data_IF_804332962948
#
_entry.id   IF_804332962948
#
_cell.length_a   1.000
_cell.length_b   1.000
_cell.length_c   1.000
_cell.angle_alpha   90.00
_cell.angle_beta   90.00
_cell.angle_gamma   90.00
#
_symmetry.space_group_name_H-M   'P 1'
#
loop_
_entity.id
_entity.type
_entity.pdbx_description
1 polymer ?
#
# COMPACT_ATOMS: atom_id res chain seq x y z
N UNK A 1 -10.10 12.98 31.81
CA UNK A 1 -9.28 14.12 31.13
C UNK A 1 -8.61 13.85 29.82
N UNK A 2 -9.19 14.47 28.52
CA UNK A 2 -9.49 14.23 27.20
C UNK A 2 -7.65 14.26 27.29
N UNK A 3 -6.62 13.29 27.13
CA UNK A 3 -5.53 13.70 26.96
C UNK A 3 -5.02 14.17 25.66
N UNK A 4 -3.86 15.16 25.25
CA UNK A 4 -3.67 15.06 24.12
C UNK A 4 -3.37 14.39 22.90
N UNK A 5 -3.87 14.25 21.96
CA UNK A 5 -3.59 13.40 20.37
C UNK A 5 -2.42 13.55 20.67
N UNK A 6 -1.41 14.47 20.49
CA UNK A 6 0.26 13.98 20.52
C UNK A 6 0.46 13.24 21.71
N UNK A 7 0.03 13.12 22.68
CA UNK A 7 0.52 12.58 23.83
C UNK A 7 -0.04 11.33 24.01
N UNK A 8 -1.48 10.90 23.46
CA UNK A 8 -1.61 9.75 23.34
C UNK A 8 -1.01 8.70 22.12
N UNK A 9 -0.55 9.46 21.02
CA UNK A 9 0.00 9.11 19.56
C UNK A 9 1.68 8.37 20.36
N UNK A 10 2.27 9.54 20.93
CA UNK A 10 3.41 9.01 22.09
C UNK A 10 3.25 7.56 22.35
N UNK A 11 2.80 7.78 23.25
CA UNK A 11 2.36 6.19 24.41
C UNK A 11 1.83 5.20 23.48
N UNK A 12 1.06 5.17 22.39
CA UNK A 12 0.53 4.13 21.28
C UNK A 12 2.18 3.67 20.88
N UNK A 13 3.24 4.49 20.60
CA UNK A 13 4.17 3.87 19.64
C UNK A 13 5.09 4.16 20.80
N UNK A 14 5.62 4.35 21.31
CA UNK A 14 6.77 4.39 22.22
C UNK A 14 6.41 3.75 23.53
N UNK A 15 5.73 3.70 24.50
CA UNK A 15 5.05 2.75 25.54
C UNK A 15 4.44 1.49 25.35
N UNK A 16 4.23 1.18 24.24
CA UNK A 16 3.20 -0.09 24.16
C UNK A 16 1.96 -0.04 24.85
N UNK A 17 0.94 1.07 25.44
CA UNK A 17 0.25 1.38 26.19
C UNK A 17 -0.82 1.01 24.72
N UNK A 18 -1.53 -0.36 24.64
CA UNK A 18 -2.58 -0.94 24.33
C UNK A 18 -3.52 -0.16 24.64
N UNK A 19 -4.16 0.83 25.94
CA UNK A 19 -5.27 1.67 26.11
C UNK A 19 -4.96 2.70 25.06
N UNK A 20 -3.63 2.72 24.83
CA UNK A 20 -3.58 4.19 23.71
C UNK A 20 -4.51 4.43 22.74
N UNK A 21 -4.19 2.89 21.84
CA UNK A 21 -4.60 2.92 20.47
C UNK A 21 -6.07 2.85 20.60
N UNK A 22 -6.67 1.96 21.89
CA UNK A 22 -8.38 2.06 22.02
C UNK A 22 -9.17 3.60 22.01
N UNK A 23 -7.99 3.97 22.70
CA UNK A 23 -8.41 5.95 23.12
C UNK A 23 -8.09 6.66 22.02
N UNK A 24 -7.41 6.35 20.95
CA UNK A 24 -7.17 7.06 19.67
C UNK A 24 -8.04 6.96 18.96
N UNK A 25 -8.66 5.28 18.37
CA UNK A 25 -9.67 4.59 18.30
C UNK A 25 -10.75 5.59 18.61
N UNK A 26 -11.47 5.39 19.62
CA UNK A 26 -12.56 6.09 20.45
C UNK A 26 -12.47 7.77 20.42
N UNK A 27 -11.38 8.53 19.99
CA UNK A 27 -11.79 9.88 19.83
C UNK A 27 -11.89 9.87 17.61
N UNK A 28 -11.29 9.34 17.31
CA UNK A 28 -11.53 9.30 15.93
C UNK A 28 -12.78 8.89 15.86
N UNK A 29 -14.20 7.76 16.10
CA UNK A 29 -15.04 7.87 15.98
C UNK A 29 -15.96 8.77 16.33
N UNK A 30 -15.27 9.27 17.61
CA UNK A 30 -16.74 10.64 17.88
C UNK A 30 -16.24 11.76 17.81
N UNK A 31 -15.19 12.13 16.88
CA UNK A 31 -14.92 12.98 15.65
C UNK A 31 -15.51 12.90 14.20
N UNK A 32 -15.99 11.46 14.08
CA UNK A 32 -16.46 11.28 12.64
C UNK A 32 -15.67 10.99 11.68
N UNK A 33 -14.68 10.33 12.10
CA UNK A 33 -13.26 9.57 11.34
C UNK A 33 -13.74 8.31 11.96
N UNK A 34 -13.60 7.51 10.65
CA UNK A 34 -14.46 6.16 10.51
C UNK A 34 -13.28 5.59 9.55
N UNK A 35 -13.13 4.11 9.82
CA UNK A 35 -12.11 3.27 9.08
C UNK A 35 -12.97 2.52 8.45
N UNK A 36 -12.74 2.61 6.85
CA UNK A 36 -13.96 1.98 5.93
C UNK A 36 -13.28 1.35 4.79
N UNK A 37 -14.13 0.64 4.27
CA UNK A 37 -14.18 -0.06 2.98
C UNK A 37 -13.66 0.88 1.79
N UNK A 38 -13.23 0.66 0.79
CA UNK A 38 -13.10 1.53 -0.66
C UNK A 38 -13.74 0.32 -1.66
N UNK A 39 -13.94 -0.41 -0.93
CA UNK A 39 -14.92 -1.52 -2.01
C UNK A 39 -15.85 -0.91 -3.08
N UNK A 40 -17.29 -0.35 -2.05
CA UNK A 40 -18.16 0.41 -2.92
C UNK A 40 -17.79 1.40 -4.08
N UNK A 41 -17.32 2.51 -3.97
CA UNK A 41 -16.42 3.08 -4.95
C UNK A 41 -15.69 2.13 -6.12
N UNK A 42 -15.33 1.04 -5.33
CA UNK A 42 -14.62 0.04 -6.86
C UNK A 42 -15.40 -0.28 -7.68
N UNK A 43 -16.66 -1.08 -6.95
CA UNK A 43 -17.84 -1.69 -7.46
C UNK A 43 -18.19 -0.44 -8.62
N UNK A 44 -18.86 0.68 -8.24
CA UNK A 44 -18.86 1.96 -8.63
C UNK A 44 -18.26 2.25 -10.23
N UNK A 45 -16.62 2.16 -9.70
CA UNK A 45 -15.81 2.39 -10.98
C UNK A 45 -16.11 1.09 -12.05
N UNK A 46 -16.18 0.11 -11.23
CA UNK A 46 -16.37 -1.55 -12.42
C UNK A 46 -17.90 -1.09 -13.32
N UNK A 47 -18.60 -0.71 -12.29
CA UNK A 47 -19.76 -0.40 -12.98
C UNK A 47 -20.03 0.35 -13.91
N UNK A 48 -18.88 1.38 -14.34
CA UNK A 48 -18.53 2.83 -15.30
C UNK A 48 -19.44 3.41 -14.36
N UNK A 49 -20.18 3.84 -13.73
CA UNK A 49 -21.20 5.17 -13.04
C UNK A 49 -20.16 6.16 -12.44
N UNK A 50 -18.61 5.85 -12.42
CA UNK A 50 -17.82 6.65 -12.11
C UNK A 50 -16.60 6.36 -12.35
N UNK A 51 -15.42 7.53 -12.97
CA UNK A 51 -13.96 7.14 -13.26
C UNK A 51 -13.43 8.41 -13.57
N UNK A 52 -12.68 7.85 -14.10
CA UNK A 52 -11.46 9.34 -14.72
C UNK A 52 -10.15 9.67 -13.83
N UNK A 53 -10.29 9.16 -12.75
CA UNK A 53 -9.39 9.39 -11.82
C UNK A 53 -8.39 8.09 -11.76
N UNK A 54 -7.42 8.58 -10.57
CA UNK A 54 -6.44 7.34 -10.18
C UNK A 54 -6.45 7.18 -8.48
N UNK A 55 -6.51 6.26 -7.87
CA UNK A 55 -6.72 6.63 -6.48
C UNK A 55 -5.18 6.20 -5.77
N UNK A 56 -4.58 6.87 -5.37
CA UNK A 56 -3.15 6.84 -4.52
C UNK A 56 -3.75 6.08 -3.36
N UNK A 57 -2.49 5.06 -3.20
CA UNK A 57 -2.21 3.86 -1.91
C UNK A 57 -0.76 4.48 -1.75
N UNK A 58 -0.60 5.24 -0.34
CA UNK A 58 0.69 5.58 -0.08
C UNK A 58 1.20 4.45 1.18
N UNK A 59 2.20 4.13 1.02
CA UNK A 59 2.99 3.05 1.64
C UNK A 59 3.70 4.82 2.83
N UNK A 60 3.59 4.58 3.86
CA UNK A 60 3.97 5.49 5.04
C UNK A 60 4.96 4.37 6.17
N UNK A 61 6.33 4.61 5.93
CA UNK A 61 7.47 4.00 6.26
C UNK A 61 7.75 4.65 7.45
N UNK A 62 7.83 5.94 7.53
CA UNK A 62 8.38 6.38 8.91
C UNK A 62 7.62 7.60 9.09
N UNK A 63 7.73 8.49 10.15
CA UNK A 63 7.23 9.58 9.92
C UNK A 63 5.78 9.67 10.10
N UNK A 64 4.75 8.81 10.11
CA UNK A 64 3.57 8.22 9.87
C UNK A 64 2.81 8.77 10.30
N UNK A 65 2.84 9.55 11.50
CA UNK A 65 2.06 10.20 11.91
C UNK A 65 2.10 12.00 11.40
N UNK A 66 3.06 12.13 11.16
CA UNK A 66 3.28 13.65 10.71
C UNK A 66 3.00 13.79 8.74
N UNK A 67 3.76 12.58 8.08
CA UNK A 67 3.53 12.59 6.79
C UNK A 67 1.62 12.60 6.70
N UNK A 68 0.97 11.41 6.97
CA UNK A 68 -0.21 11.26 7.57
C UNK A 68 -1.67 12.65 7.42
N UNK A 69 -0.21 13.79 8.56
CA UNK A 69 -0.89 15.31 8.74
C UNK A 69 -0.91 15.93 7.30
N UNK A 70 0.37 15.84 7.00
CA UNK A 70 0.34 16.18 5.38
C UNK A 70 -0.56 15.93 4.32
N UNK A 71 -0.74 14.70 4.50
CA UNK A 71 -1.81 14.40 3.48
C UNK A 71 -3.77 14.43 4.05
N UNK A 72 -3.61 14.36 4.69
CA UNK A 72 -5.09 14.66 5.83
C UNK A 72 -5.28 16.29 5.60
N UNK A 73 -4.35 17.63 5.46
CA UNK A 73 -4.41 19.01 5.17
C UNK A 73 -4.43 19.19 3.29
N UNK A 74 -4.06 18.21 2.82
CA UNK A 74 -4.19 18.45 1.74
C UNK A 74 -5.28 18.33 0.64
N UNK A 75 -5.98 16.81 1.45
CA UNK A 75 -7.32 16.79 1.58
C UNK A 75 -8.49 17.35 1.88
N UNK A 76 -8.19 18.44 3.14
CA UNK A 76 -8.94 18.81 3.50
C UNK A 76 -9.21 20.05 2.10
N UNK A 77 -8.02 20.92 2.22
CA UNK A 77 -8.06 21.97 1.34
C UNK A 77 -8.40 21.73 -0.04
N UNK A 78 -7.49 20.70 -0.87
CA UNK A 78 -8.34 20.53 -2.50
C UNK A 78 -9.67 19.74 -2.21
N UNK A 79 -9.93 19.19 -1.21
CA UNK A 79 -11.31 18.31 -1.33
C UNK A 79 -10.41 17.11 -2.00
N UNK A 80 -9.75 16.36 -1.77
CA UNK A 80 -9.48 15.09 -2.24
C UNK A 80 -10.07 14.14 -1.54
N UNK A 81 -10.32 12.90 -2.44
CA UNK A 81 -10.50 11.48 -1.59
C UNK A 81 -11.09 10.99 -2.96
N UNK A 82 -11.10 9.50 -2.78
CA UNK A 82 -10.26 8.74 -1.60
C UNK A 82 -8.66 8.89 -2.35
N UNK A 83 -8.13 8.31 -0.57
CA UNK A 83 -6.94 8.30 -0.46
C UNK A 83 -6.46 6.95 0.16
N UNK A 84 -5.82 6.24 0.10
CA UNK A 84 -5.34 5.32 1.04
C UNK A 84 -4.17 5.21 1.31
N UNK A 85 -3.93 4.87 2.72
CA UNK A 85 -2.89 4.45 3.50
C UNK A 85 -2.23 3.03 3.73
N UNK A 86 -1.44 3.00 3.78
CA UNK A 86 -1.02 1.39 3.51
C UNK A 86 0.26 0.91 4.10
N UNK A 87 0.55 -0.28 4.26
CA UNK A 87 2.34 -0.83 5.01
C UNK A 87 1.75 -2.31 4.41
N UNK A 88 2.94 -2.79 3.94
CA UNK A 88 3.27 -4.53 3.86
C UNK A 88 3.91 -4.87 4.64
N UNK A 89 3.42 -6.55 5.18
CA UNK A 89 4.30 -7.30 5.98
C UNK A 89 5.06 -7.05 6.11
N UNK A 90 6.29 -7.02 4.97
CA UNK A 90 7.71 -6.46 5.02
C UNK A 90 8.28 -5.20 5.33
N UNK A 91 7.15 -4.15 5.65
CA UNK A 91 7.57 -2.85 5.78
C UNK A 91 7.06 -2.78 7.37
N UNK A 92 6.20 -3.20 7.97
CA UNK A 92 6.04 -3.72 9.37
C UNK A 92 6.79 -3.89 9.82
N UNK A 93 7.54 -4.97 9.54
CA UNK A 93 8.63 -5.73 9.92
C UNK A 93 10.28 -4.86 9.72
N UNK A 94 10.40 -4.41 9.26
CA UNK A 94 11.84 -3.69 8.71
C UNK A 94 10.99 -1.98 9.53
N UNK A 95 10.03 -1.71 9.36
CA UNK A 95 9.75 -0.36 10.18
C UNK A 95 9.62 -0.47 11.60
N UNK A 96 9.29 -1.53 12.43
CA UNK A 96 8.49 -2.17 13.71
C UNK A 96 7.43 -1.42 13.70
N UNK A 97 6.78 -1.22 12.85
CA UNK A 97 5.10 -0.45 12.86
C UNK A 97 4.35 -1.76 12.36
N UNK A 98 3.59 -2.09 13.61
CA UNK A 98 2.45 -3.66 13.86
C UNK A 98 1.03 -2.32 13.29
N UNK A 99 0.06 -3.30 12.61
CA UNK A 99 -0.91 -3.12 12.29
C UNK A 99 -1.67 -1.71 13.22
N UNK A 100 -1.30 -2.02 14.26
CA UNK A 100 -2.60 -1.20 16.05
C UNK A 100 -1.40 0.47 15.87
N UNK A 101 -0.18 0.08 16.12
CA UNK A 101 0.20 1.38 15.66
C UNK A 101 0.61 2.53 14.26
N UNK A 102 0.35 1.86 13.35
CA UNK A 102 -0.03 2.15 11.76
C UNK A 102 -1.35 3.03 11.88
N UNK A 103 -2.47 2.08 12.31
CA UNK A 103 -3.48 2.61 12.31
C UNK A 103 -4.01 3.69 13.18
N UNK A 104 -3.72 3.83 14.57
CA UNK A 104 -3.43 4.53 15.59
C UNK A 104 -2.93 6.29 15.10
N UNK A 105 -1.54 5.73 14.33
CA UNK A 105 -0.70 6.77 13.57
C UNK A 105 -1.63 8.03 12.71
N UNK A 106 -2.12 6.89 11.99
CA UNK A 106 -3.11 7.74 10.95
C UNK A 106 -4.17 8.12 11.56
N UNK A 107 -5.01 7.47 12.50
CA UNK A 107 -6.09 7.91 13.33
C UNK A 107 -5.88 9.26 13.95
N UNK A 108 -4.75 9.48 14.69
CA UNK A 108 -4.45 10.43 15.24
C UNK A 108 -3.91 12.02 14.41
N UNK A 109 -3.35 12.02 13.12
CA UNK A 109 -2.86 12.45 12.12
C UNK A 109 -4.44 13.53 11.91
N UNK A 110 -5.66 12.27 11.58
CA UNK A 110 -6.77 13.14 11.13
C UNK A 110 -7.18 13.38 12.36
N UNK A 111 -7.33 13.30 13.29
CA UNK A 111 -8.10 14.05 15.07
C UNK A 111 -7.34 15.07 14.35
N UNK A 112 -6.17 15.32 14.33
CA UNK A 112 -5.20 16.36 14.95
C UNK A 112 -4.76 17.38 13.36
N UNK A 113 -5.66 17.08 12.20
CA UNK A 113 -5.66 17.79 11.33
C UNK A 113 -7.63 18.25 11.30
N UNK A 114 -8.31 17.75 12.46
CA UNK A 114 -9.39 17.92 12.16
C UNK A 114 -10.25 17.48 11.36
N UNK A 115 -10.09 16.27 10.06
CA UNK A 115 -10.62 15.85 9.22
C UNK A 115 -11.53 15.39 9.37
N UNK A 116 -12.85 15.07 8.54
CA UNK A 116 -13.34 13.78 8.85
C UNK A 116 -14.17 13.51 7.82
N UNK A 117 -14.64 11.76 7.53
CA UNK A 117 -15.11 10.98 7.20
C UNK A 117 -14.00 9.80 7.05
N UNK A 118 -14.47 8.62 6.01
CA UNK A 118 -13.95 8.11 6.38
C UNK A 118 -12.47 7.70 5.72
N UNK A 119 -11.51 7.05 6.47
CA UNK A 119 -10.25 6.40 6.51
C UNK A 119 -10.06 5.17 6.06
N UNK A 120 -8.87 4.90 4.47
CA UNK A 120 -8.78 3.66 4.35
C UNK A 120 -7.77 3.27 4.41
N UNK A 121 -7.39 2.19 5.37
CA UNK A 121 -6.04 1.63 5.74
C UNK A 121 -6.04 0.24 4.75
N UNK A 122 -4.92 0.08 4.24
CA UNK A 122 -5.04 -1.00 3.49
C UNK A 122 -3.70 -2.02 4.02
N UNK A 123 -3.54 -3.32 3.51
CA UNK A 123 -2.90 -3.62 4.19
C UNK A 123 -2.14 -4.50 2.04
N UNK A 124 -0.91 -3.84 2.00
CA UNK A 124 -0.59 -3.86 1.01
C UNK A 124 0.64 -5.18 1.01
N UNK A 125 0.37 -5.70 -0.35
CA UNK A 125 1.63 -7.01 -0.46
C UNK A 125 1.53 -8.09 0.50
N UNK A 126 0.32 -9.02 0.65
CA UNK A 126 0.35 -9.77 1.94
C UNK A 126 0.65 -11.03 1.22
N UNK A 127 2.40 -11.33 0.85
CA UNK A 127 2.83 -11.90 0.00
C UNK A 127 3.38 -13.15 0.09
N UNK A 128 2.98 -14.03 -0.31
CA UNK A 128 3.65 -15.70 -0.28
C UNK A 128 5.36 -15.74 -0.30
N UNK A 129 5.81 -16.33 0.17
CA UNK A 129 7.29 -16.57 0.15
C UNK A 129 7.45 -17.71 -0.52
N UNK A 130 7.98 -17.89 -1.85
CA UNK A 130 7.67 -19.24 -2.60
C UNK A 130 8.53 -20.17 -2.23
N UNK A 131 9.91 -19.94 -1.98
CA UNK A 131 10.60 -21.20 -1.12
C UNK A 131 10.06 -21.99 0.51
N UNK A 132 9.52 -20.82 1.08
CA UNK A 132 8.35 -21.33 2.51
C UNK A 132 7.46 -22.29 1.84
N UNK A 133 7.11 -21.33 1.39
CA UNK A 133 5.57 -22.30 0.03
C UNK A 133 5.90 -23.91 -0.05
N UNK A 134 6.99 -24.06 -1.14
CA UNK A 134 6.93 -25.16 -1.77
C UNK A 134 8.06 -26.36 -0.77
N UNK A 135 8.39 -25.66 0.43
CA UNK A 135 9.02 -26.41 1.44
C UNK A 135 7.90 -26.95 2.45
N UNK A 136 7.13 -26.22 2.80
CA UNK A 136 5.78 -26.49 3.55
C UNK A 136 4.51 -25.51 2.97
N UNK A 137 3.38 -25.83 2.70
CA UNK A 137 2.26 -25.30 2.32
C UNK A 137 1.75 -24.22 4.03
N UNK A 138 1.67 -25.04 4.68
CA UNK A 138 0.89 -24.89 5.68
C UNK A 138 1.50 -23.98 6.59
N UNK A 139 2.58 -24.29 6.80
CA UNK A 139 2.88 -22.65 7.91
C UNK A 139 2.94 -21.46 7.11
N UNK A 140 3.19 -21.34 5.82
CA UNK A 140 2.97 -20.18 5.31
C UNK A 140 1.85 -19.65 5.11
N UNK A 141 0.82 -20.41 4.72
CA UNK A 141 -0.69 -20.29 4.97
C UNK A 141 -1.27 -19.72 5.85
N UNK A 142 -1.05 -20.23 7.16
CA UNK A 142 -1.20 -19.87 8.40
C UNK A 142 -0.36 -18.70 8.79
N UNK A 143 0.86 -18.47 8.57
CA UNK A 143 1.57 -16.82 8.91
C UNK A 143 0.86 -15.92 8.06
N UNK A 144 0.51 -16.30 6.63
CA UNK A 144 -0.56 -14.98 5.78
C UNK A 144 -1.80 -14.68 6.85
N UNK A 145 -2.41 -15.64 7.20
CA UNK A 145 -3.90 -16.03 7.77
C UNK A 145 -3.49 -15.05 9.13
N UNK A 146 -2.16 -15.33 9.78
CA UNK A 146 -2.02 -14.74 11.18
C UNK A 146 -2.13 -12.72 11.00
N UNK A 147 -1.12 -12.63 9.64
CA UNK A 147 -1.26 -11.30 9.35
C UNK A 147 -2.26 -10.70 9.07
N UNK A 148 -3.40 -11.62 8.24
CA UNK A 148 -4.47 -10.84 7.74
C UNK A 148 -5.61 -10.60 9.54
N UNK A 149 -5.29 -11.60 9.87
CA UNK A 149 -6.39 -11.46 11.25
C UNK A 149 -6.11 -9.98 12.15
N UNK A 150 -4.35 -10.17 12.20
CA UNK A 150 -4.15 -8.99 13.12
C UNK A 150 -4.71 -7.43 12.25
N UNK A 151 -4.65 -7.30 11.10
CA UNK A 151 -4.67 -6.48 10.27
C UNK A 151 -6.41 -5.96 10.07
N UNK A 152 -7.04 -6.90 10.32
CA UNK A 152 -8.68 -6.62 10.14
C UNK A 152 -8.81 -6.32 11.71
N UNK A 153 -8.07 -6.79 12.54
CA UNK A 153 -8.70 -6.55 13.88
C UNK A 153 -8.45 -4.80 14.30
N UNK A 154 -7.11 -4.77 13.76
CA UNK A 154 -6.41 -2.97 13.89
C UNK A 154 -7.41 -2.06 12.77
N UNK A 155 -8.40 -2.86 11.97
CA UNK A 155 -9.19 -1.78 11.56
C UNK A 155 -8.78 -1.56 10.40
N UNK A 156 -8.12 -2.24 8.98
CA UNK A 156 -7.87 -2.30 8.07
C UNK A 156 -8.66 -3.33 7.16
N UNK A 157 -9.47 -2.24 6.36
CA UNK A 157 -10.84 -3.00 5.62
C UNK A 157 -10.66 -2.72 4.36
N UNK A 158 -8.97 -2.77 3.43
CA UNK A 158 -8.80 -3.20 2.38
C UNK A 158 -7.54 -4.54 2.57
N UNK A 159 -7.34 -5.17 1.78
CA UNK A 159 -6.48 -6.39 1.42
C UNK A 159 -5.81 -6.50 0.49
N UNK A 160 -4.51 -6.89 0.09
CA UNK A 160 -4.38 -6.78 -1.06
C UNK A 160 -3.42 -8.33 -0.84
N UNK A 161 -4.00 -9.20 -1.23
CA UNK A 161 -3.15 -11.21 -1.61
C UNK A 161 -2.23 -10.81 -2.57
N UNK A 162 -0.96 -11.51 -2.22
CA UNK A 162 0.33 -11.22 -3.17
C UNK A 162 0.89 -13.09 -3.13
N UNK A 163 -0.15 -13.33 -4.24
CA UNK A 163 0.53 -15.21 -4.51
C UNK A 163 0.90 -15.22 -5.58
N UNK A 164 1.57 -13.49 -6.23
CA UNK A 164 2.41 -14.14 -7.57
C UNK A 164 3.73 -14.85 -7.74
N UNK A 165 4.26 -14.43 -6.37
CA UNK A 165 5.46 -15.22 -6.72
C UNK A 165 5.11 -16.82 -6.51
N UNK A 166 4.51 -17.61 -6.45
CA UNK A 166 3.46 -19.12 -6.64
C UNK A 166 3.60 -19.22 -8.23
N UNK A 167 3.39 -17.57 -8.97
CA UNK A 167 3.42 -18.62 -10.57
C UNK A 167 4.72 -19.18 -11.16
N UNK A 168 4.07 -19.94 -11.82
CA UNK A 168 4.63 -21.27 -12.24
C UNK A 168 5.78 -20.82 -14.09
N UNK A 169 6.22 -20.25 -14.75
CA UNK A 169 6.41 -19.99 -15.48
C UNK A 169 7.02 -21.42 -16.64
N UNK A 170 7.47 -22.51 -15.69
CA UNK A 170 8.18 -23.21 -16.10
C UNK A 170 7.12 -24.83 -17.09
N UNK A 171 5.79 -24.42 -16.54
CA UNK A 171 4.47 -24.95 -17.60
C UNK A 171 4.34 -24.29 -18.50
N UNK A 172 3.49 -25.16 -19.29
CA UNK A 172 3.34 -25.13 -20.20
C UNK A 172 1.95 -24.55 -20.46
N UNK A 173 0.68 -25.11 -20.08
CA UNK A 173 -0.71 -24.41 -19.48
C UNK A 173 -0.42 -22.90 -19.02
N UNK A 174 -1.16 -22.17 -19.26
CA UNK A 174 -1.44 -20.60 -18.39
C UNK A 174 -2.40 -20.89 -16.89
N UNK A 175 -3.27 -21.79 -17.04
CA UNK A 175 -3.97 -21.91 -15.91
C UNK A 175 -3.16 -23.26 -14.73
N UNK A 176 -2.38 -23.96 -15.60
CA UNK A 176 -1.30 -24.39 -14.56
C UNK A 176 -0.29 -23.30 -13.91
N UNK A 177 0.42 -23.04 -15.16
CA UNK A 177 1.50 -21.70 -14.79
C UNK A 177 0.67 -20.54 -13.18
N UNK A 178 -0.60 -20.77 -13.35
CA UNK A 178 -1.28 -19.88 -12.53
C UNK A 178 -1.87 -20.55 -10.79
N UNK A 179 -1.97 -21.56 -11.36
CA UNK A 179 -2.70 -22.83 -10.09
C UNK A 179 -3.06 -22.19 -8.89
N UNK A 180 -1.40 -22.02 -8.01
CA UNK A 180 -0.94 -21.84 -6.51
C UNK A 180 -1.91 -20.28 -6.45
N UNK A 181 -1.05 -19.25 -7.96
CA UNK A 181 -1.55 -18.35 -7.41
C UNK A 181 -3.36 -17.52 -6.85
N UNK A 182 -4.17 -18.45 -7.87
CA UNK A 182 -5.28 -18.38 -7.72
C UNK A 182 -5.81 -18.95 -6.38
N UNK A 183 -4.98 -20.29 -6.22
CA UNK A 183 -5.51 -21.22 -5.08
C UNK A 183 -5.48 -20.60 -3.80
N UNK A 184 -4.57 -19.83 -3.53
CA UNK A 184 -3.87 -19.03 -2.04
C UNK A 184 -5.24 -17.85 -2.36
N UNK A 185 -5.21 -17.50 -3.09
CA UNK A 185 -6.22 -15.87 -3.26
C UNK A 185 -6.98 -16.54 -2.80
N UNK A 186 -8.22 -17.73 -3.44
CA UNK A 186 -9.54 -17.95 -3.43
C UNK A 186 -9.14 -18.11 -1.70
N UNK A 187 -8.48 -18.71 -1.28
CA UNK A 187 -8.04 -19.23 0.45
C UNK A 187 -8.41 -18.23 1.03
N UNK A 188 -7.29 -17.46 0.52
CA UNK A 188 -7.04 -16.18 1.62
C UNK A 188 -8.38 -15.56 1.29
N UNK A 189 -9.56 -15.12 0.31
CA UNK A 189 -10.49 -14.51 -0.14
C UNK A 189 -11.71 -15.51 1.43
N UNK A 190 -11.87 -16.59 1.15
CA UNK A 190 -13.05 -16.97 1.82
C UNK A 190 -12.50 -16.93 3.51
N UNK A 191 -10.57 -16.56 3.80
CA UNK A 191 -10.40 -16.56 5.25
C UNK A 191 -10.91 -14.94 5.86
N UNK A 192 -10.69 -13.89 4.79
CA UNK A 192 -10.79 -12.37 4.33
C UNK A 192 -12.34 -12.19 5.22
N UNK A 193 -12.94 -13.16 4.31
CA UNK A 193 -14.33 -13.42 4.35
C UNK A 193 -15.36 -13.59 5.86
N UNK A 194 -14.97 -14.69 6.43
CA UNK A 194 -14.82 -15.02 7.30
C UNK A 194 -14.55 -13.99 8.76
N UNK A 195 -13.79 -13.06 8.77
CA UNK A 195 -13.08 -12.56 9.77
C UNK A 195 -13.63 -11.07 9.73
N UNK A 196 -14.39 -10.69 8.59
CA UNK A 196 -15.10 -9.75 8.05
C UNK A 196 -16.22 -8.92 8.66
N UNK A 197 -16.23 -7.77 9.58
CA UNK A 197 -16.86 -6.72 9.97
C UNK A 197 -18.26 -7.28 9.87
N UNK A 198 -19.13 -6.80 10.55
CA UNK A 198 -20.44 -6.55 10.17
C UNK A 198 -20.56 -5.58 9.37
N UNK A 199 -21.47 -5.18 8.15
CA UNK A 199 -22.01 -3.52 7.60
C UNK A 199 -20.51 -3.50 6.88
N UNK A 200 -19.40 -3.77 6.96
CA UNK A 200 -18.34 -3.68 6.12
C UNK A 200 -17.59 -4.58 5.30
N UNK A 201 -17.81 -4.49 3.99
CA UNK A 201 -17.38 -5.54 2.85
C UNK A 201 -15.87 -4.95 2.45
N UNK A 202 -14.92 -5.84 3.00
CA UNK A 202 -13.86 -5.45 3.15
C UNK A 202 -13.23 -5.47 1.35
N UNK A 203 -12.60 -4.83 0.54
CA UNK A 203 -11.81 -4.45 -0.41
C UNK A 203 -11.09 -5.33 -0.59
N UNK A 204 -10.83 -6.38 -1.56
CA UNK A 204 -9.93 -7.60 -1.44
C UNK A 204 -9.13 -7.31 -3.04
N UNK A 205 -7.87 -6.90 -3.22
CA UNK A 205 -7.12 -7.02 -4.31
C UNK A 205 -6.00 -8.65 -4.42
N UNK A 206 -6.07 -9.21 -5.83
CA UNK A 206 -5.33 -10.09 -6.03
C UNK A 206 -4.08 -10.05 -6.61
N UNK A 207 -2.80 -10.02 -6.88
CA UNK A 207 -1.90 -9.64 -7.72
C UNK A 207 -1.31 -11.00 -8.98
N UNK A 208 -0.96 -10.37 -9.86
CA UNK A 208 -0.70 -11.25 -11.17
C UNK A 208 0.39 -10.67 -12.04
N UNK A 209 1.18 -11.92 -12.31
CA UNK A 209 3.00 -11.28 -12.79
C UNK A 209 3.64 -11.22 -11.61
N UNK A 210 5.02 -12.41 -12.37
CA UNK A 210 6.04 -12.77 -11.20
C UNK A 210 6.96 -10.88 -11.42
N UNK A 211 7.41 -10.42 -10.19
CA UNK A 211 7.98 -9.62 -10.11
C UNK A 211 9.36 -9.45 -10.95
N UNK A 212 9.88 -8.51 -12.00
CA UNK A 212 10.75 -8.88 -12.51
C UNK A 212 10.78 -9.82 -13.82
N UNK A 213 9.71 -10.20 -14.07
CA UNK A 213 9.72 -11.14 -15.22
C UNK A 213 8.94 -10.21 -16.52
N UNK A 214 7.94 -11.17 -16.98
CA UNK A 214 7.62 -10.18 -18.16
C UNK A 214 6.21 -9.68 -18.12
N UNK A 215 5.91 -8.90 -18.56
CA UNK A 215 4.59 -8.34 -18.37
C UNK A 215 3.33 -9.08 -18.44
N UNK A 216 2.39 -8.68 -17.45
CA UNK A 216 1.09 -9.40 -17.07
C UNK A 216 0.36 -9.40 -18.69
N UNK A 217 -0.26 -10.58 -19.20
CA UNK A 217 -1.37 -10.56 -20.05
C UNK A 217 -2.69 -10.55 -19.51
N UNK A 218 -3.71 -10.18 -20.69
CA UNK A 218 -4.89 -10.74 -21.02
C UNK A 218 -5.17 -11.85 -20.15
N UNK A 219 -4.33 -13.13 -20.94
CA UNK A 219 -4.61 -14.50 -20.98
C UNK A 219 -4.17 -14.51 -19.28
N UNK A 220 -3.37 -14.80 -18.77
CA UNK A 220 -2.47 -14.53 -17.37
C UNK A 220 -3.57 -13.87 -16.92
N UNK A 221 -4.74 -12.98 -17.12
CA UNK A 221 -5.30 -12.22 -15.76
C UNK A 221 -6.74 -13.30 -16.13
N UNK A 222 -7.42 -13.42 -16.91
CA UNK A 222 -8.09 -14.85 -17.80
C UNK A 222 -7.99 -15.74 -17.22
N UNK A 223 -6.79 -16.51 -17.05
CA UNK A 223 -6.65 -17.75 -16.58
C UNK A 223 -6.58 -17.77 -14.75
N UNK A 224 -6.08 -16.85 -14.47
CA UNK A 224 -6.23 -16.80 -12.96
C UNK A 224 -7.66 -16.63 -12.25
N UNK A 225 -8.29 -14.98 -12.82
CA UNK A 225 -9.79 -15.29 -12.80
C UNK A 225 -10.68 -16.26 -13.04
N UNK A 226 -10.62 -17.21 -14.02
CA UNK A 226 -11.34 -18.27 -14.25
C UNK A 226 -11.07 -19.52 -13.21
N UNK A 227 -9.37 -19.59 -12.41
CA UNK A 227 -9.09 -20.82 -11.27
C UNK A 227 -9.99 -19.93 -10.48
N UNK A 228 -9.85 -18.68 -10.00
CA UNK A 228 -10.39 -18.02 -8.64
C UNK A 228 -11.56 -18.21 -8.44
N UNK A 229 -12.02 -17.70 -9.86
CA UNK A 229 -14.02 -18.02 -9.97
C UNK A 229 -14.59 -19.62 -9.07
N UNK A 230 -13.68 -20.50 -9.90
CA UNK A 230 -13.95 -21.61 -9.81
C UNK A 230 -13.98 -22.71 -8.32
N UNK A 231 -13.13 -21.26 -7.69
CA UNK A 231 -12.95 -22.06 -5.97
C UNK A 231 -14.07 -20.98 -5.48
N UNK A 232 -14.10 -20.04 -5.38
CA UNK A 232 -15.37 -19.72 -4.54
C UNK A 232 -16.73 -20.58 -4.30
N UNK A 233 -17.12 -20.21 -3.24
CA UNK A 233 -18.56 -20.66 -2.78
C UNK A 233 -19.64 -19.53 -4.05
N UNK A 234 -21.04 -20.18 -3.87
CA UNK A 234 -21.68 -19.06 -4.70
C UNK A 234 -21.97 -18.33 -4.25
N UNK A 235 -21.98 -17.10 -4.14
CA UNK A 235 -22.50 -15.80 -3.54
C UNK A 235 -21.59 -15.21 -3.14
N UNK A 236 -19.95 -15.84 -2.79
CA UNK A 236 -18.97 -15.19 -1.98
C UNK A 236 -18.75 -13.88 -3.31
N UNK A 237 -18.41 -12.54 -2.39
CA UNK A 237 -17.96 -11.29 -2.75
C UNK A 237 -16.93 -11.97 -2.99
N UNK A 238 -15.90 -11.84 -4.38
CA UNK A 238 -14.91 -11.75 -4.64
C UNK A 238 -13.80 -11.04 -4.65
N UNK A 239 -12.44 -10.79 -5.31
CA UNK A 239 -11.72 -9.35 -5.65
C UNK A 239 -12.35 -8.10 -6.06
N UNK A 240 -12.25 -7.21 -5.88
CA UNK A 240 -12.45 -5.87 -5.98
C UNK A 240 -11.18 -5.30 -6.98
N UNK A 241 -10.37 -5.47 -6.86
CA UNK A 241 -8.88 -4.67 -7.55
C UNK A 241 -8.15 -6.06 -8.17
N UNK A 242 -7.38 -6.01 -9.42
CA UNK A 242 -6.11 -6.30 -9.58
C UNK A 242 -5.09 -5.77 -10.10
N UNK A 243 -3.56 -6.21 -9.32
CA UNK A 243 -2.28 -5.97 -9.40
C UNK A 243 -1.72 -6.65 -10.43
N UNK A 244 -1.31 -6.19 -11.70
CA UNK A 244 -0.19 -6.23 -12.77
C UNK A 244 1.17 -5.92 -12.96
N UNK A 245 2.00 -6.80 -13.47
CA UNK A 245 3.37 -6.24 -13.99
C UNK A 245 3.63 -5.65 -15.03
N UNK A 246 4.32 -4.54 -15.04
CA UNK A 246 3.77 -3.65 -16.26
C UNK A 246 5.07 -2.81 -16.73
N UNK A 247 6.82 -4.15 -16.35
CA UNK A 247 7.69 -4.14 -16.17
C UNK A 247 8.70 -3.26 -15.25
N UNK A 248 7.53 -2.61 -14.30
CA UNK A 248 8.25 -1.38 -13.35
C UNK A 248 8.73 -2.74 -12.34
N UNK A 249 9.69 -1.73 -11.21
CA UNK A 249 10.56 -2.74 -10.25
C UNK A 249 10.09 -1.88 -8.79
N UNK A 250 10.03 -2.45 -7.76
CA UNK A 250 9.45 -2.11 -6.84
C UNK A 250 11.00 -1.88 -6.07
N UNK A 251 10.75 0.01 -5.92
CA UNK A 251 11.59 0.77 -5.64
C UNK A 251 12.92 1.36 -6.71
N UNK A 252 12.28 1.08 -7.82
CA UNK A 252 12.82 0.98 -9.21
C UNK A 252 14.91 0.60 -9.31
N UNK A 253 15.13 0.50 -10.45
CA UNK A 253 16.61 0.13 -10.98
C UNK A 253 17.89 0.98 -9.92
N UNK A 254 18.81 0.26 -9.35
CA UNK A 254 19.75 1.18 -9.13
C UNK A 254 20.97 1.23 -9.51
N UNK A 255 21.51 2.20 -10.38
CA UNK A 255 22.80 1.95 -11.55
C UNK A 255 23.75 1.89 -10.15
N UNK A 256 24.94 1.63 -11.14
CA UNK A 256 26.23 1.21 -10.02
C UNK A 256 26.91 2.47 -9.44
N UNK A 257 26.25 3.82 -9.77
CA UNK A 257 26.71 4.92 -9.41
C UNK A 257 25.46 5.91 -8.29
N UNK A 258 24.80 4.47 -7.96
CA UNK A 258 23.56 5.08 -7.01
C UNK A 258 22.42 6.00 -7.47
N UNK A 259 22.70 6.34 -9.22
CA UNK A 259 21.19 7.15 -10.00
C UNK A 259 19.92 5.96 -10.08
N UNK A 260 19.37 6.56 -10.07
CA UNK A 260 17.81 5.19 -10.45
C UNK A 260 17.99 5.34 -12.02
N UNK A 261 17.69 4.17 -12.90
CA UNK A 261 17.32 4.18 -14.04
C UNK A 261 15.57 4.60 -14.48
N UNK A 262 15.66 5.02 -15.19
CA UNK A 262 14.53 5.09 -15.99
C UNK A 262 13.64 3.84 -16.19
N UNK A 263 12.62 3.61 -15.21
CA UNK A 263 12.00 2.57 -15.29
C UNK A 263 10.86 2.48 -16.84
N UNK A 264 11.00 1.55 -17.76
CA UNK A 264 9.90 1.53 -18.43
C UNK A 264 8.85 0.98 -18.06
N UNK A 265 7.34 1.45 -17.99
CA UNK A 265 6.36 1.46 -17.66
C UNK A 265 4.85 0.77 -19.09
N UNK A 266 4.36 0.08 -19.42
CA UNK A 266 3.53 -0.35 -20.21
C UNK A 266 2.26 0.01 -19.62
N UNK A 267 1.62 1.27 -20.03
CA UNK A 267 0.93 1.68 -19.76
C UNK A 267 -0.72 1.30 -20.61
N UNK A 268 -0.69 0.04 -21.42
CA UNK A 268 -1.32 -0.82 -22.12
C UNK A 268 -1.63 -1.89 -21.60
N UNK A 269 -0.49 -2.62 -20.88
CA UNK A 269 -0.99 -3.56 -19.63
C UNK A 269 -2.49 -3.00 -18.88
N UNK A 270 -2.33 -1.76 -18.40
CA UNK A 270 -3.29 -1.69 -17.23
C UNK A 270 -4.32 -1.01 -17.81
N UNK A 271 -4.40 -0.35 -18.99
CA UNK A 271 -5.71 -0.28 -19.95
C UNK A 271 -6.40 -1.75 -20.52
N UNK A 272 -5.68 -3.01 -20.63
CA UNK A 272 -6.08 -3.62 -21.61
C UNK A 272 -6.64 -4.63 -20.47
N UNK A 273 -6.09 -4.98 -19.38
CA UNK A 273 -6.46 -5.75 -18.62
C UNK A 273 -7.41 -5.11 -17.16
N UNK A 274 -7.49 -3.86 -17.52
CA UNK A 274 -8.24 -3.11 -16.75
C UNK A 274 -9.79 -2.85 -17.15
N UNK A 275 -9.96 -2.71 -18.60
CA UNK A 275 -10.68 -3.16 -19.47
C UNK A 275 -11.64 -4.41 -19.47
N UNK A 276 -10.77 -5.70 -19.24
CA UNK A 276 -11.29 -7.03 -19.13
C UNK A 276 -11.67 -7.05 -17.50
N UNK A 277 -11.40 -6.73 -16.68
CA UNK A 277 -11.41 -6.74 -15.19
C UNK A 277 -12.67 -6.04 -15.10
N UNK A 278 -12.92 -4.69 -15.36
CA UNK A 278 -14.19 -4.28 -15.50
C UNK A 278 -16.05 -5.57 -16.50
N UNK A 279 -15.41 -5.09 -17.41
CA UNK A 279 -16.29 -6.00 -18.32
C UNK A 279 -16.63 -7.42 -17.60
N UNK A 280 -16.02 -8.04 -18.22
CA UNK A 280 -15.96 -9.97 -17.91
C UNK A 280 -16.49 -9.93 -16.40
N UNK A 281 -15.52 -9.54 -15.21
CA UNK A 281 -15.19 -9.77 -14.34
C UNK A 281 -16.06 -8.66 -13.06
N UNK A 282 -16.37 -7.41 -13.67
CA UNK A 282 -16.88 -6.12 -12.00
C UNK A 282 -16.21 -5.82 -11.34
N UNK A 283 -14.76 -6.23 -11.67
CA UNK A 283 -13.71 -5.47 -10.84
C UNK A 283 -13.62 -4.11 -10.92
N UNK A 284 -13.33 -3.26 -10.09
CA UNK A 284 -12.56 -1.86 -10.87
C UNK A 284 -11.88 -1.58 -11.70
N UNK A 285 -10.69 -2.55 -11.78
CA UNK A 285 -9.36 -2.38 -12.74
C UNK A 285 -8.42 -2.67 -12.32
N UNK A 286 -7.06 -2.16 -12.77
CA UNK A 286 -6.08 -3.19 -12.51
C UNK A 286 -5.38 -1.31 -11.93
N UNK A 287 -4.43 -2.45 -11.15
CA UNK A 287 -3.87 -1.66 -9.90
C UNK A 287 -2.44 -1.43 -10.78
N UNK A 288 -0.98 -0.36 -10.48
CA UNK A 288 -0.14 0.06 -10.79
C UNK A 288 0.84 -0.21 -9.03
N UNK A 289 1.64 -0.98 -9.18
CA UNK A 289 2.77 -1.15 -8.20
C UNK A 289 3.96 -0.86 -8.77
N UNK A 290 5.14 -0.05 -7.47
CA UNK A 290 6.24 0.78 -7.96
C UNK A 290 6.58 1.54 -8.64
N UNK A 291 5.36 2.62 -8.91
CA UNK A 291 5.10 4.16 -9.75
C UNK A 291 6.43 5.02 -9.32
N UNK A 292 6.56 4.53 -7.95
CA UNK A 292 7.18 6.31 -7.14
C UNK A 292 8.49 6.40 -8.17
N UNK A 293 9.55 6.13 -8.73
CA UNK A 293 10.55 6.67 -9.13
C UNK A 293 10.33 7.12 -10.49
N UNK A 294 8.76 6.69 -10.98
CA UNK A 294 8.58 7.14 -12.19
C UNK A 294 8.50 9.17 -12.16
N UNK A 295 9.41 9.64 -13.33
CA UNK A 295 9.21 10.83 -13.77
C UNK A 295 7.81 11.35 -13.60
N UNK A 296 7.87 12.60 -13.14
CA UNK A 296 6.53 13.03 -12.55
C UNK A 296 5.17 13.73 -13.80
N UNK A 297 6.13 13.84 -14.81
CA UNK A 297 5.56 13.70 -15.77
C UNK A 297 4.65 12.80 -16.56
N UNK A 298 5.13 11.64 -16.04
CA UNK A 298 4.24 10.50 -16.07
C UNK A 298 3.14 10.03 -15.50
N UNK A 299 2.70 10.74 -14.40
CA UNK A 299 1.95 10.32 -13.27
C UNK A 299 0.37 10.61 -13.94
N UNK A 300 0.13 11.62 -15.23
CA UNK A 300 -1.38 11.51 -15.80
C UNK A 300 -1.38 10.70 -16.71
N UNK A 301 -0.67 9.76 -16.83
CA UNK A 301 -0.75 8.64 -17.94
C UNK A 301 -1.92 7.60 -17.08
N UNK A 302 -1.61 7.61 -15.97
CA UNK A 302 -2.71 6.04 -15.32
C UNK A 302 -4.11 6.47 -15.09
N UNK A 303 -4.94 7.49 -14.75
CA UNK A 303 -6.32 7.81 -14.83
C UNK A 303 -6.38 7.74 -16.59
N UNK A 304 -5.47 8.41 -17.06
CA UNK A 304 -6.05 7.87 -19.12
C UNK A 304 -5.82 6.77 -19.55
N UNK A 305 -5.01 6.04 -18.76
CA UNK A 305 -5.21 5.01 -19.23
C UNK A 305 -6.30 3.73 -18.15
N UNK A 306 -6.92 4.35 -17.34
CA UNK A 306 -7.99 3.55 -16.47
C UNK A 306 -7.58 2.59 -15.51
N UNK A 307 -6.26 3.37 -15.44
CA UNK A 307 -5.52 2.42 -13.82
C UNK A 307 -6.73 2.99 -12.98
N UNK A 308 -6.84 2.03 -11.92
CA UNK A 308 -7.99 2.10 -10.79
C UNK A 308 -6.86 2.85 -9.09
N UNK A 309 -6.01 2.24 -9.57
CA UNK A 309 -4.85 2.89 -7.78
C UNK A 309 -3.66 2.59 -8.52
N UNK A 310 -3.13 3.51 -8.16
CA UNK A 310 -1.37 3.55 -7.87
C UNK A 310 -0.74 3.48 -6.48
N UNK A 311 0.24 2.84 -6.33
CA UNK A 311 1.09 2.12 -5.19
C UNK A 311 2.31 3.55 -4.91
N UNK A 312 2.46 3.94 -3.87
CA UNK A 312 3.39 4.93 -4.00
C UNK A 312 4.08 5.02 -2.23
N UNK A 313 5.43 5.01 -2.64
CA UNK A 313 6.28 4.73 -1.43
C UNK A 313 7.78 5.06 -0.99
N UNK A 314 8.46 4.67 -1.98
CA UNK A 314 10.09 5.14 -2.23
C UNK A 314 10.42 6.05 -2.47
N UNK A 315 9.77 7.06 -3.13
CA UNK A 315 10.27 8.61 -3.11
C UNK A 315 10.19 9.53 -2.12
N UNK A 316 8.61 9.00 -1.63
CA UNK A 316 8.69 9.60 -0.03
C UNK A 316 9.44 9.05 0.77
N UNK A 317 10.12 8.26 1.16
CA UNK A 317 11.55 7.55 1.94
C UNK A 317 12.12 8.51 1.37
N UNK A 318 12.54 8.45 0.14
CA UNK A 318 13.56 9.20 -0.76
C UNK A 318 13.91 10.62 -0.47
N UNK A 319 12.54 11.26 -0.33
CA UNK A 319 12.51 12.96 0.46
C UNK A 319 13.11 12.91 2.01
N UNK A 320 12.38 12.05 2.43
CA UNK A 320 13.21 11.96 3.83
C UNK A 320 14.76 11.66 3.99
N UNK A 321 14.83 10.90 3.36
CA UNK A 321 16.90 10.51 3.47
C UNK A 321 17.46 11.90 2.89
N UNK A 322 17.19 12.42 1.76
CA UNK A 322 17.70 13.82 0.93
C UNK A 322 17.62 14.79 2.28
N UNK A 323 16.63 14.83 3.06
CA UNK A 323 16.62 16.12 3.88
C UNK A 323 17.06 15.85 5.17
N UNK A 324 17.22 14.73 5.84
CA UNK A 324 17.84 14.06 6.92
C UNK A 324 19.26 15.37 7.32
N UNK A 325 19.44 15.20 8.25
CA UNK A 325 21.09 16.13 8.33
C UNK A 325 22.20 14.94 8.24
N UNK A 326 22.73 15.34 7.67
CA UNK A 326 24.12 14.58 7.44
C UNK A 326 25.09 13.55 8.12
N UNK A 327 24.80 14.17 9.39
CA UNK A 327 24.93 13.34 10.55
C UNK A 327 23.74 12.00 11.48
N UNK A 328 22.50 12.17 11.21
CA UNK A 328 22.03 11.12 11.59
C UNK A 328 21.91 10.38 10.17
N UNK A 329 21.39 10.95 9.24
CA UNK A 329 22.00 9.94 7.64
C UNK A 329 22.85 9.17 7.65
N UNK A 330 23.99 9.62 7.96
CA UNK A 330 25.29 8.89 8.14
C UNK A 330 25.30 7.60 8.92
N UNK A 331 24.93 8.37 10.32
CA UNK A 331 24.71 7.05 11.90
C UNK A 331 23.57 5.99 11.25
N UNK A 332 22.61 6.39 10.16
CA UNK A 332 21.73 5.10 9.48
C UNK A 332 22.52 4.69 8.39
N UNK A 333 22.88 4.82 7.67
CA UNK A 333 23.94 4.07 6.91
C UNK A 333 24.88 3.04 7.11
N UNK A 334 25.61 3.68 8.51
CA UNK A 334 26.41 3.22 8.84
C UNK A 334 25.78 1.70 9.89
N UNK A 335 24.50 2.06 10.31
CA UNK A 335 24.09 1.08 10.68
C UNK A 335 23.76 0.08 9.94
N UNK A 336 23.38 0.07 8.71
CA UNK A 336 23.12 -0.07 7.23
C UNK A 336 23.68 -1.16 6.88
N UNK A 337 25.36 -0.85 6.77
CA UNK A 337 26.56 -1.67 6.68
C UNK A 337 26.57 -2.44 7.38
N UNK A 338 26.22 -2.31 8.60
CA UNK A 338 26.87 -3.36 9.99
C UNK A 338 25.89 -4.29 10.50
N UNK A 339 24.54 -4.45 10.24
CA UNK A 339 23.76 -5.29 10.73
C UNK A 339 22.56 -5.70 9.29
N UNK A 340 23.10 -5.21 7.65
CA UNK A 340 22.18 -5.80 7.14
C UNK A 340 23.24 -6.42 5.77
N UNK A 341 23.08 -8.10 5.48
CA UNK A 341 23.52 -8.79 4.90
C UNK A 341 23.80 -8.38 3.22
N UNK A 342 24.82 -7.94 3.04
CA UNK A 342 25.02 -7.01 1.52
C UNK A 342 25.21 -8.41 0.88
N UNK A 343 24.57 -8.49 -0.38
CA UNK A 343 24.52 -9.26 -1.42
C UNK A 343 25.59 -9.27 -2.49
N UNK A 344 25.76 -10.32 -2.91
CA UNK A 344 26.86 -10.46 -3.95
C UNK A 344 27.17 -9.72 -5.11
N UNK A 345 27.47 -8.60 -5.63
CA UNK A 345 27.61 -7.66 -6.83
C UNK A 345 26.74 -6.00 -6.51
N UNK A 346 26.84 -6.18 -5.28
CA UNK A 346 26.36 -4.98 -5.78
C UNK A 346 27.60 -3.81 -4.91
N UNK A 347 27.74 -2.63 -5.49
CA UNK A 347 28.07 -1.23 -4.74
C UNK A 347 27.87 -1.00 -3.96
N UNK A 348 28.72 0.01 -2.91
CA UNK A 348 28.27 0.37 -1.81
C UNK A 348 27.13 1.15 -1.78
N UNK A 349 27.06 1.91 -2.84
CA UNK A 349 26.04 2.82 -2.71
C UNK A 349 24.44 1.82 -3.37
N UNK A 350 24.33 1.39 -4.01
CA UNK A 350 23.63 0.12 -4.78
C UNK A 350 22.99 -0.53 -3.16
N UNK A 351 24.03 -0.64 -2.46
CA UNK A 351 23.70 -1.75 -0.87
C UNK A 351 22.89 -0.58 0.18
N UNK A 352 23.75 0.74 -0.13
CA UNK A 352 22.75 1.22 0.26
C UNK A 352 21.76 1.98 0.47
N UNK A 353 21.24 1.89 -0.68
CA UNK A 353 19.87 2.69 -1.56
C UNK A 353 18.88 1.11 -0.84
N UNK A 354 19.18 0.10 -1.11
CA UNK A 354 18.41 -1.00 -1.10
C UNK A 354 17.93 -1.30 0.45
N UNK A 355 19.48 -1.50 1.75
CA UNK A 355 18.89 -1.85 2.73
C UNK A 355 18.95 -0.19 3.75
N UNK A 356 18.81 0.87 3.53
CA UNK A 356 18.73 2.25 4.69
C UNK A 356 17.75 2.05 4.80
N UNK A 357 16.26 0.91 4.12
CA UNK A 357 15.15 1.42 4.70
C UNK A 357 14.78 0.49 5.98
N UNK A 358 15.84 -0.72 6.19
CA UNK A 358 15.77 -1.40 7.53
C UNK A 358 16.07 -0.39 8.44
N UNK A 359 16.67 0.60 8.51
CA UNK A 359 17.37 2.22 9.55
C UNK A 359 16.13 2.42 10.25
N UNK A 360 15.01 2.53 9.38
CA UNK A 360 13.44 3.82 9.41
C UNK A 360 12.89 2.80 11.33
N UNK A 361 13.32 1.41 11.10
CA UNK A 361 12.86 0.96 12.90
C UNK A 361 13.32 1.25 13.68
N UNK A 362 14.89 1.29 13.53
CA UNK A 362 15.51 1.35 14.57
C UNK A 362 15.86 2.89 14.95
N UNK A 363 15.99 3.72 13.98
CA UNK A 363 16.16 4.72 14.60
C UNK A 363 14.71 5.85 14.32
N UNK A 364 13.83 4.71 14.53
CA UNK A 364 12.10 5.55 14.42
C UNK A 364 12.08 6.42 15.71
N UNK A 365 12.61 6.11 16.54
CA UNK A 365 12.20 7.62 18.02
C UNK A 365 13.56 8.65 18.00
N UNK A 366 14.58 8.80 17.19
CA UNK A 366 15.37 9.97 16.77
C UNK A 366 14.44 10.45 15.80
N UNK A 367 13.94 9.98 14.98
CA UNK A 367 13.45 10.21 13.79
C UNK A 367 11.75 11.47 14.18
N UNK A 368 11.10 10.38 15.29
CA UNK A 368 10.01 11.30 16.01
C UNK A 368 10.71 12.38 16.77
N UNK A 369 12.09 12.34 17.21
CA UNK A 369 12.24 13.66 18.03
C UNK A 369 12.95 14.82 17.44
N UNK A 370 12.82 14.71 15.58
CA UNK A 370 13.57 15.62 15.44
C UNK A 370 12.69 17.08 15.52
N UNK A 371 13.00 18.32 16.05
CA UNK A 371 12.58 19.38 15.64
C UNK A 371 11.55 19.88 14.80
N UNK A 372 10.63 20.94 15.12
CA UNK A 372 9.53 21.03 13.96
C UNK A 372 10.75 21.90 13.01
N UNK A 373 11.53 22.31 13.01
CA UNK A 373 12.41 22.54 12.04
C UNK A 373 12.81 21.95 10.98
N UNK A 374 13.58 21.27 11.54
CA UNK A 374 13.86 19.59 11.09
C UNK A 374 12.86 18.70 10.29
N UNK A 375 11.94 18.20 10.60
CA UNK A 375 10.57 17.87 10.13
C UNK A 375 10.16 18.73 9.22
N UNK A 376 10.04 20.18 9.02
CA UNK A 376 9.48 20.91 8.23
C UNK A 376 10.45 21.29 7.15
N UNK A 377 11.58 20.77 6.93
CA UNK A 377 12.56 20.36 6.12
C UNK A 377 12.10 19.50 5.09
N UNK A 378 12.03 18.20 5.83
CA UNK A 378 11.27 16.99 4.69
C UNK A 378 9.97 16.97 4.81
N UNK A 379 8.91 17.70 5.48
CA UNK A 379 7.58 17.73 5.01
C UNK A 379 7.12 18.50 4.04
N UNK A 380 7.62 19.75 3.90
CA UNK A 380 7.46 20.77 2.74
C UNK A 380 7.87 20.08 1.38
N UNK A 381 8.60 19.22 0.81
CA UNK A 381 9.16 18.47 0.03
C UNK A 381 7.86 17.64 -0.41
N UNK A 382 7.94 16.86 0.45
CA UNK A 382 6.78 15.42 0.69
C UNK A 382 5.45 16.06 0.19
N UNK A 383 4.92 17.66 0.86
CA UNK A 383 3.68 18.10 0.53
C UNK A 383 3.39 18.69 -0.83
N UNK A 384 4.62 19.11 -1.23
CA UNK A 384 4.42 19.61 -2.80
C UNK A 384 4.27 18.98 -3.89
N UNK A 385 5.34 17.39 -3.20
CA UNK A 385 5.04 16.11 -4.15
C UNK A 385 3.64 15.48 -4.50
N UNK A 386 3.38 15.39 -3.10
CA UNK A 386 2.02 14.97 -2.89
C UNK A 386 0.28 15.73 -3.70
N UNK A 387 0.71 17.02 -3.96
CA UNK A 387 0.14 18.33 -4.08
C UNK A 387 -0.11 17.76 -5.87
N UNK A 388 1.38 17.78 -6.40
CA UNK A 388 1.40 17.51 -7.85
C UNK A 388 1.07 16.08 -8.19
N UNK A 389 0.94 15.09 -7.21
CA UNK A 389 0.19 13.84 -7.76
C UNK A 389 -1.25 13.73 -7.73
N UNK A 390 -1.65 14.54 -6.77
CA UNK A 390 -3.01 14.18 -6.47
C UNK A 390 -3.86 15.59 -8.14
N UNK A 391 -3.49 16.29 -8.64
CA UNK A 391 -3.30 16.78 -9.42
C UNK A 391 -3.54 16.19 -10.88
N UNK A 392 -2.13 15.43 -10.99
CA UNK A 392 -2.34 14.40 -12.42
C UNK A 392 -2.88 13.31 -11.80
N UNK A 393 -3.34 12.84 -10.96
CA UNK A 393 -4.17 11.67 -10.73
C UNK A 393 -5.39 11.77 -10.54
N UNK A 394 -5.66 12.75 -10.97
CA UNK A 394 -6.99 13.66 -11.10
C UNK A 394 -8.07 13.47 -9.95
N UNK A 395 -7.83 13.45 -8.59
CA UNK A 395 -8.19 13.09 -7.47
C UNK A 395 -8.43 14.06 -6.52
N UNK A 396 -8.60 15.48 -7.29
CA UNK A 396 -8.73 16.93 -6.50
C UNK A 396 -10.33 17.22 -7.16
N UNK A 397 -10.77 17.82 -5.75
CA UNK A 397 -12.03 17.99 -6.02
C UNK A 397 -13.39 16.56 -5.91
N UNK A 398 -12.74 15.38 -5.21
CA UNK A 398 -13.30 14.46 -5.72
C UNK A 398 -13.71 13.75 -4.55
N UNK A 399 -13.67 14.62 -3.26
CA UNK A 399 -14.19 14.52 -1.98
C UNK A 399 -15.90 13.54 -1.89
N UNK A 400 -16.49 14.54 -2.69
CA UNK A 400 -17.93 13.64 -3.07
C UNK A 400 -18.54 12.74 -3.00
N UNK A 401 -17.18 11.82 -3.62
CA UNK A 401 -17.66 10.16 -4.15
C UNK A 401 -17.47 9.65 -2.69
N UNK A 402 -16.93 10.39 -1.90
CA UNK A 402 -16.86 9.56 -0.27
C UNK A 402 -18.26 9.96 0.39
N UNK A 403 -18.98 10.53 -0.14
CA UNK A 403 -20.55 10.87 0.70
C UNK A 403 -21.47 9.82 -0.38
N UNK A 404 -20.92 9.86 -1.34
CA UNK A 404 -21.85 8.92 -2.76
C UNK A 404 -22.01 7.62 -2.18
N UNK A 405 -20.31 7.01 -2.46
CA UNK A 405 -20.36 5.58 -2.34
C UNK A 405 -19.32 4.93 -1.37
N UNK A 406 -19.38 5.87 -0.04
CA UNK A 406 -18.71 4.87 0.67
C UNK A 406 -19.91 5.15 2.49
N UNK A 407 -20.02 6.61 2.12
CA UNK A 407 -20.80 6.67 3.53
C UNK A 407 -21.98 6.42 3.81
#
# INVERSE_FOLDING_TARGET
MTHNIDELIYSAIFESDSAAHTQIKAQAEASHIVLASIHNLYQAIGQGEVGGFTVPAINLRTLTYDIAQVIFKLMIESKVGPVIFEIAISEQDYTHQSPHEFASSVLAAAIKTGYTGPVFLQGDHYQFKREKYLEDKQPELERIRTHIRDTIQAGFHNIDIDGSTLVDLEKLDLNEQQRENYTVTAAMTDYIRLLQPSGITISIGGEIGHIGGRNSTVEDFQAFMKGYKSLLSPGTVGMSKVSVQTGTHHGGVVMADGTLETAPIDFSVLKDIGNIARADYGLGGAVQHGASTLPDDLFHMFPENGALEVHLSTQFQNIVFDHLSPELRERMYTWARKTVDKQEGLSDEQFIYLSRKKALGEFKKELWQLSDSEKSRILNPISEKLTKLFQTLRIVETRYLLEKYVI
#
